data_IF_664216168389
#
_entry.id   IF_664216168389
#
_cell.length_a   1.000
_cell.length_b   1.000
_cell.length_c   1.000
_cell.angle_alpha   90.00
_cell.angle_beta   90.00
_cell.angle_gamma   90.00
#
_symmetry.space_group_name_H-M   'P 1'
#
loop_
_entity.id
_entity.type
_entity.pdbx_description
1 polymer ?
#
# COMPACT_ATOMS: atom_id res chain seq x y z
N UNK A 1 -2.08 15.30 15.52
CA UNK A 1 -2.39 14.07 14.55
C UNK A 1 -1.19 13.41 14.20
N UNK A 2 0.19 14.24 13.57
CA UNK A 2 1.03 13.14 13.57
C UNK A 2 1.45 12.35 14.55
N UNK A 3 1.96 12.86 15.82
CA UNK A 3 1.80 12.47 17.27
C UNK A 3 1.32 11.17 17.64
N UNK A 4 0.18 11.55 17.31
CA UNK A 4 -0.83 10.58 17.47
C UNK A 4 -0.63 9.19 16.53
N UNK A 5 -0.54 9.56 15.69
CA UNK A 5 -0.19 8.64 14.18
C UNK A 5 0.61 7.47 14.17
N UNK A 6 1.78 8.14 14.60
CA UNK A 6 2.99 7.61 15.10
C UNK A 6 3.21 6.72 16.35
N UNK A 7 2.35 7.55 17.57
CA UNK A 7 2.01 6.41 18.66
C UNK A 7 1.06 5.27 18.96
N UNK A 8 0.48 5.40 17.47
CA UNK A 8 -0.61 4.22 17.63
C UNK A 8 -0.26 2.95 17.84
N UNK A 9 0.79 3.13 16.19
CA UNK A 9 1.10 1.27 16.32
C UNK A 9 1.75 0.93 17.76
N UNK A 10 2.56 1.54 18.57
CA UNK A 10 3.02 1.08 19.90
C UNK A 10 1.85 1.20 21.25
N UNK A 11 1.19 2.10 21.24
CA UNK A 11 0.20 2.09 22.24
C UNK A 11 -0.31 1.20 23.10
N UNK A 12 -1.23 0.57 22.49
CA UNK A 12 -1.88 -0.73 22.85
C UNK A 12 -1.34 -2.21 22.91
N UNK A 13 -1.55 -3.06 23.31
CA UNK A 13 -0.58 -4.31 22.93
C UNK A 13 -1.34 -4.74 21.34
N UNK A 14 -2.53 -4.98 21.26
CA UNK A 14 -3.63 -4.91 19.94
C UNK A 14 -2.26 -4.19 18.84
N UNK A 15 -2.07 -3.51 18.96
CA UNK A 15 -1.25 -2.61 17.82
C UNK A 15 -0.34 -2.90 17.58
N UNK A 16 0.73 -3.44 18.68
CA UNK A 16 1.72 -4.32 18.94
C UNK A 16 1.41 -5.83 17.60
N UNK A 17 0.73 -6.79 18.53
CA UNK A 17 0.44 -7.35 17.49
C UNK A 17 0.48 -7.46 16.42
N UNK A 18 -0.58 -6.13 16.09
CA UNK A 18 -0.56 -6.57 14.80
C UNK A 18 0.50 -5.24 13.91
N UNK A 19 1.76 -4.93 14.41
CA UNK A 19 2.72 -4.87 14.55
C UNK A 19 3.59 -6.01 13.96
N UNK A 20 3.53 -7.10 14.97
CA UNK A 20 4.36 -8.17 14.69
C UNK A 20 3.92 -9.17 13.68
N UNK A 21 2.58 -9.18 13.14
CA UNK A 21 1.87 -9.93 12.33
C UNK A 21 2.54 -9.19 10.80
N UNK A 22 2.17 -8.03 10.90
CA UNK A 22 2.68 -6.97 9.90
C UNK A 22 4.19 -7.67 9.44
N UNK A 23 5.19 -7.38 10.39
CA UNK A 23 6.50 -7.37 10.12
C UNK A 23 6.87 -8.89 9.95
N UNK A 24 6.19 -9.49 10.34
CA UNK A 24 6.72 -11.52 9.99
C UNK A 24 5.39 -11.75 8.41
N UNK A 25 4.55 -10.90 7.99
CA UNK A 25 4.30 -11.23 6.64
C UNK A 25 5.27 -10.12 5.70
N UNK A 26 5.80 -9.01 5.94
CA UNK A 26 7.15 -8.82 5.32
C UNK A 26 8.13 -9.62 4.84
N UNK A 27 8.61 -9.99 6.27
CA UNK A 27 9.50 -11.18 6.40
C UNK A 27 9.39 -12.15 5.68
N UNK A 28 8.15 -12.63 5.82
CA UNK A 28 8.01 -14.13 4.55
C UNK A 28 7.99 -13.65 3.36
N UNK A 29 7.34 -12.36 3.35
CA UNK A 29 7.48 -11.76 1.40
C UNK A 29 8.93 -11.86 1.10
N UNK A 30 9.92 -11.62 1.87
CA UNK A 30 11.35 -10.90 1.44
C UNK A 30 12.00 -12.75 1.60
N UNK A 31 11.74 -13.46 1.73
CA UNK A 31 11.88 -14.82 2.23
C UNK A 31 11.78 -15.29 1.07
N UNK A 32 10.58 -15.24 0.66
CA UNK A 32 10.03 -15.69 -0.71
C UNK A 32 10.55 -15.31 -2.24
N UNK A 33 11.04 -13.99 -1.68
CA UNK A 33 11.27 -13.30 -3.04
C UNK A 33 12.56 -13.64 -3.23
N UNK A 34 13.61 -14.01 -2.00
CA UNK A 34 14.42 -14.58 -2.47
C UNK A 34 14.85 -16.20 -3.05
N UNK A 35 13.30 -17.15 -2.31
CA UNK A 35 13.32 -18.28 -3.57
C UNK A 35 13.01 -18.37 -4.35
N UNK A 36 12.21 -17.79 -4.73
CA UNK A 36 12.06 -17.07 -6.43
C UNK A 36 13.10 -16.55 -7.15
N UNK A 37 14.39 -15.62 -6.72
CA UNK A 37 14.82 -15.27 -7.59
C UNK A 37 16.00 -16.48 -7.61
N UNK A 38 16.33 -17.96 -6.49
CA UNK A 38 17.01 -18.81 -6.75
C UNK A 38 16.70 -19.98 -7.69
N UNK A 39 15.27 -19.62 -8.17
CA UNK A 39 14.46 -20.72 -8.85
C UNK A 39 14.78 -20.36 -10.14
N UNK A 40 14.76 -18.65 -10.55
CA UNK A 40 14.23 -18.61 -11.80
C UNK A 40 15.49 -18.95 -12.77
N UNK A 41 15.01 -19.93 -14.10
CA UNK A 41 13.78 -19.22 -14.51
C UNK A 41 12.67 -20.99 -14.84
N UNK A 42 12.94 -21.83 -13.62
CA UNK A 42 12.87 -22.92 -13.38
C UNK A 42 11.07 -22.91 -13.15
N UNK A 43 10.27 -23.79 -13.82
CA UNK A 43 8.61 -23.60 -13.32
C UNK A 43 8.00 -24.14 -11.79
N UNK A 44 9.03 -24.33 -10.81
CA UNK A 44 9.12 -24.52 -9.71
C UNK A 44 8.16 -23.33 -8.75
N UNK A 45 9.19 -22.15 -9.47
CA UNK A 45 9.14 -20.57 -9.26
C UNK A 45 7.66 -19.90 -8.83
N UNK A 46 6.34 -20.80 -9.65
CA UNK A 46 5.38 -20.60 -9.23
C UNK A 46 4.48 -20.96 -8.14
N UNK A 47 4.86 -22.23 -7.20
CA UNK A 47 4.91 -22.36 -5.92
C UNK A 47 5.20 -21.40 -4.85
N UNK A 48 6.36 -20.97 -4.80
CA UNK A 48 6.84 -19.82 -3.62
C UNK A 48 5.94 -18.55 -4.30
N UNK A 49 6.17 -17.96 -5.44
CA UNK A 49 5.27 -16.90 -6.26
C UNK A 49 3.57 -16.86 -5.72
N UNK A 50 2.94 -18.16 -5.82
CA UNK A 50 1.79 -18.40 -5.38
C UNK A 50 1.33 -17.67 -3.76
N UNK A 51 2.50 -18.67 -3.14
CA UNK A 51 2.27 -18.47 -1.24
C UNK A 51 2.48 -16.94 -1.33
N UNK A 52 3.82 -16.28 -1.50
CA UNK A 52 3.68 -14.89 -1.67
C UNK A 52 2.72 -13.98 -2.17
N UNK A 53 1.62 -14.29 -2.92
CA UNK A 53 0.53 -13.54 -3.13
C UNK A 53 -0.14 -13.68 -1.91
N UNK A 54 -0.31 -14.75 -1.36
CA UNK A 54 -0.95 -15.07 -0.31
C UNK A 54 -0.48 -14.64 0.97
N UNK A 55 -0.06 -13.98 1.02
CA UNK A 55 1.13 -13.90 2.47
C UNK A 55 1.08 -12.25 2.03
N UNK A 56 1.41 -11.22 0.72
CA UNK A 56 0.86 -9.77 0.63
C UNK A 56 -0.39 -9.70 0.64
N UNK A 57 -1.46 -10.28 -0.06
CA UNK A 57 -3.11 -10.46 0.31
C UNK A 57 -3.00 -10.35 1.86
N UNK A 58 -2.43 -11.51 3.11
CA UNK A 58 -2.73 -11.19 4.28
C UNK A 58 -2.23 -9.94 4.84
N UNK A 59 -1.38 -9.65 4.07
CA UNK A 59 -0.80 -8.22 5.17
C UNK A 59 -1.69 -6.89 4.16
N UNK A 60 -2.20 -6.63 3.56
CA UNK A 60 -2.92 -5.71 2.93
C UNK A 60 -4.21 -5.60 3.57
N UNK A 61 -4.88 -7.04 3.32
CA UNK A 61 -5.97 -7.58 4.45
C UNK A 61 -5.78 -7.08 6.18
N UNK A 62 -4.63 -7.32 6.01
CA UNK A 62 -4.38 -6.62 8.06
C UNK A 62 -4.25 -5.23 7.83
N UNK A 63 -3.67 -4.50 6.76
CA UNK A 63 -3.52 -2.96 7.04
C UNK A 63 -5.16 -2.57 6.97
N UNK A 64 -6.36 -3.23 5.98
CA UNK A 64 -7.08 -2.64 5.72
C UNK A 64 -8.31 -2.98 6.71
N UNK A 65 -8.07 -4.39 7.67
CA UNK A 65 -9.19 -4.43 9.20
C UNK A 65 -8.53 -3.21 9.75
N UNK A 66 -7.08 -2.79 9.83
CA UNK A 66 -6.31 -1.76 10.83
C UNK A 66 -7.35 -0.53 10.62
N UNK A 67 -7.88 -0.74 9.46
CA UNK A 67 -8.21 0.91 8.75
C UNK A 67 -9.77 1.22 9.14
N UNK A 68 -10.21 -0.04 9.65
CA UNK A 68 -12.01 -0.45 10.17
C UNK A 68 -12.06 -0.18 11.60
N UNK A 69 -10.95 -1.01 12.32
CA UNK A 69 -11.57 -1.22 13.44
C UNK A 69 -10.69 0.12 14.23
N UNK A 70 -11.78 0.87 14.66
CA UNK A 70 -11.91 1.89 15.68
C UNK A 70 -10.98 0.73 16.94
N UNK A 71 -10.60 1.11 17.90
CA UNK A 71 -10.18 1.03 19.39
C UNK A 71 -11.16 0.74 20.20
N UNK A 72 -12.40 0.36 20.17
CA UNK A 72 -13.18 -0.07 20.97
C UNK A 72 -13.43 -1.22 20.39
N UNK A 73 -13.43 -1.73 19.90
CA UNK A 73 -14.05 -3.46 19.55
C UNK A 73 -12.31 -4.85 19.70
N UNK A 74 -12.37 -5.28 20.86
CA UNK A 74 -12.00 -6.40 21.65
C UNK A 74 -11.31 -7.74 20.58
N UNK A 75 -11.25 -7.44 19.43
CA UNK A 75 -11.17 -8.34 18.41
C UNK A 75 -9.91 -8.90 18.07
N UNK A 76 -9.45 -9.60 18.44
CA UNK A 76 -8.18 -9.94 18.23
C UNK A 76 -7.60 -10.27 16.88
N UNK A 77 -6.71 -9.72 16.39
CA UNK A 77 -6.30 -9.81 14.70
C UNK A 77 -6.16 -11.35 14.29
N UNK A 78 -7.07 -11.87 13.93
CA UNK A 78 -6.87 -13.40 13.76
C UNK A 78 -6.58 -13.03 12.18
N UNK A 79 -5.70 -14.22 12.15
CA UNK A 79 -5.42 -15.08 10.42
C UNK A 79 -6.63 -15.60 9.84
N UNK A 80 -7.28 -14.49 8.95
CA UNK A 80 -8.62 -15.50 8.33
C UNK A 80 -8.54 -15.58 7.45
N UNK A 81 -9.42 -16.42 6.76
CA UNK A 81 -9.79 -16.54 5.19
C UNK A 81 -10.35 -14.92 5.02
N UNK A 82 -11.38 -14.31 5.62
CA UNK A 82 -12.03 -12.92 5.63
C UNK A 82 -10.80 -12.07 5.65
N UNK A 83 -9.81 -11.99 6.55
CA UNK A 83 -8.77 -10.90 6.21
C UNK A 83 -8.03 -11.26 4.63
N UNK A 84 -7.87 -12.60 4.22
CA UNK A 84 -7.91 -12.65 2.84
C UNK A 84 -8.69 -12.46 1.86
N UNK A 85 -10.09 -12.39 1.60
CA UNK A 85 -10.93 -11.98 0.82
C UNK A 85 -10.43 -10.61 0.73
N UNK A 86 -10.36 -9.69 2.04
CA UNK A 86 -10.73 -8.09 2.07
C UNK A 86 -9.12 -7.96 2.01
N UNK A 87 -8.02 -8.48 1.98
CA UNK A 87 -6.60 -8.21 1.51
C UNK A 87 -6.80 -8.22 -0.52
N UNK A 88 -7.59 -9.34 -0.83
CA UNK A 88 -7.97 -9.93 -2.58
C UNK A 88 -8.80 -8.61 -2.88
N UNK A 89 -9.49 -8.03 -2.11
CA UNK A 89 -10.68 -6.72 -2.66
C UNK A 89 -9.68 -5.93 -2.87
N UNK A 90 -8.74 -5.41 -1.70
CA UNK A 90 -8.39 -4.21 -1.80
C UNK A 90 -7.48 -4.37 -3.01
N UNK A 91 -6.61 -5.34 -3.26
CA UNK A 91 -5.80 -5.74 -4.16
C UNK A 91 -6.10 -5.43 -5.69
N UNK A 92 -7.22 -6.01 -5.54
CA UNK A 92 -8.08 -6.23 -6.94
C UNK A 92 -8.32 -4.16 -7.67
N UNK A 93 -9.07 -3.47 -6.15
CA UNK A 93 -9.45 -2.35 -6.33
C UNK A 93 -7.92 -1.47 -6.29
N UNK A 94 -7.02 -1.87 -5.97
CA UNK A 94 -5.24 -1.14 -5.52
C UNK A 94 -5.00 -1.34 -6.99
N UNK A 95 -4.90 -2.32 -7.88
CA UNK A 95 -4.54 -2.82 -9.29
C UNK A 95 -5.47 -2.31 -10.41
N UNK A 96 -6.67 -1.98 -10.01
CA UNK A 96 -7.57 -1.36 -11.05
C UNK A 96 -7.00 0.10 -11.16
N UNK A 97 -6.78 0.60 -9.90
CA UNK A 97 -6.38 2.26 -10.11
C UNK A 97 -4.71 2.66 -9.99
N UNK A 98 -4.43 1.64 -10.43
CA UNK A 98 -2.55 2.15 -11.13
C UNK A 98 -2.87 1.66 -12.22
N UNK A 99 -3.43 0.66 -12.98
CA UNK A 99 -3.64 0.63 -14.44
C UNK A 99 -3.05 1.90 -15.37
N UNK A 100 -3.43 3.18 -14.94
CA UNK A 100 -3.40 4.36 -15.61
C UNK A 100 -2.11 4.47 -15.70
N UNK A 101 -1.48 4.49 -14.28
CA UNK A 101 -0.14 4.97 -14.07
C UNK A 101 0.71 3.58 -14.71
N UNK A 102 0.66 2.49 -14.37
CA UNK A 102 1.51 1.39 -15.35
C UNK A 102 1.03 1.47 -16.76
N UNK A 103 0.12 1.61 -17.16
CA UNK A 103 0.66 2.18 -18.58
C UNK A 103 1.23 3.26 -19.36
N UNK A 104 1.08 4.34 -18.61
CA UNK A 104 1.62 5.45 -18.67
C UNK A 104 3.09 5.65 -18.58
N UNK A 105 3.63 4.72 -17.56
CA UNK A 105 5.06 4.39 -17.58
C UNK A 105 5.48 3.61 -18.29
N UNK A 106 4.46 2.33 -18.67
CA UNK A 106 5.30 1.26 -19.81
C UNK A 106 5.21 1.77 -21.46
N UNK A 107 4.24 2.74 -21.51
CA UNK A 107 4.47 3.20 -22.80
C UNK A 107 5.64 4.57 -22.99
N UNK A 108 6.13 5.51 -21.92
CA UNK A 108 7.16 6.26 -21.85
C UNK A 108 8.17 5.47 -21.97
N UNK A 109 8.64 4.13 -21.06
CA UNK A 109 9.80 3.37 -20.60
C UNK A 109 9.56 2.74 -22.59
N UNK A 110 8.94 2.02 -23.47
CA UNK A 110 8.93 1.63 -24.65
C UNK A 110 9.35 2.39 -25.53
N UNK A 111 8.86 3.68 -25.30
CA UNK A 111 9.02 5.13 -26.30
C UNK A 111 11.05 5.27 -26.44
N UNK A 112 11.22 5.39 -25.04
CA UNK A 112 12.46 5.52 -24.56
C UNK A 112 13.24 4.36 -25.23
N UNK A 113 13.34 2.95 -24.85
CA UNK A 113 13.71 1.96 -25.47
C UNK A 113 14.10 2.08 -27.04
N UNK A 114 12.63 1.98 -27.62
CA UNK A 114 12.94 2.21 -28.91
C UNK A 114 13.31 3.72 -29.56
N UNK A 115 14.22 3.81 -28.96
CA UNK A 115 15.26 5.08 -29.92
C UNK A 115 15.01 6.19 -30.27
N UNK A 116 13.16 6.68 -29.88
CA UNK A 116 11.81 7.91 -30.77
C UNK A 116 13.26 8.96 -30.06
N UNK A 117 12.10 10.24 -31.33
CA UNK A 117 13.40 11.20 -30.91
C UNK A 117 11.93 12.43 -31.10
N UNK A 118 12.15 13.55 -30.82
CA UNK A 118 11.33 14.23 -30.51
C UNK A 118 10.51 14.77 -29.33
N UNK A 119 9.45 15.96 -29.39
CA UNK A 119 9.36 16.36 -28.04
C UNK A 119 8.34 15.55 -27.05
N UNK A 120 7.77 14.66 -27.80
CA UNK A 120 6.57 13.59 -27.10
C UNK A 120 6.87 12.66 -25.89
N UNK A 121 9.07 12.49 -26.42
CA UNK A 121 9.64 12.04 -25.29
C UNK A 121 9.85 12.82 -24.43
N UNK A 122 9.88 14.30 -24.53
CA UNK A 122 10.44 15.16 -23.06
C UNK A 122 8.85 15.38 -22.42
N UNK A 123 7.84 14.44 -23.43
CA UNK A 123 6.46 14.91 -22.26
C UNK A 123 6.21 13.44 -21.35
N UNK A 124 6.60 12.44 -21.87
CA UNK A 124 6.54 11.32 -21.35
C UNK A 124 6.29 10.85 -20.06
N UNK A 125 7.68 11.15 -19.30
CA UNK A 125 8.02 10.94 -18.13
C UNK A 125 7.25 12.26 -17.26
N UNK A 126 6.69 13.54 -17.69
CA UNK A 126 5.79 13.97 -16.95
C UNK A 126 4.20 13.81 -16.98
N UNK A 127 3.86 12.92 -18.10
CA UNK A 127 2.69 12.29 -17.96
C UNK A 127 2.59 11.06 -17.12
N UNK A 128 3.45 10.07 -17.29
CA UNK A 128 3.60 8.95 -16.39
C UNK A 128 3.94 9.54 -14.92
N UNK A 129 4.44 10.38 -14.67
CA UNK A 129 4.46 11.40 -13.18
C UNK A 129 3.34 11.69 -12.66
N UNK A 130 2.26 12.65 -13.90
CA UNK A 130 0.96 13.00 -13.65
C UNK A 130 0.12 12.13 -13.09
N UNK A 131 0.22 10.64 -14.22
CA UNK A 131 -1.10 9.80 -14.04
C UNK A 131 -0.30 9.33 -12.66
N UNK A 132 0.51 8.70 -12.65
CA UNK A 132 1.25 8.16 -11.08
C UNK A 132 0.82 8.86 -9.91
N UNK A 133 0.88 10.40 -9.87
CA UNK A 133 0.72 11.07 -8.34
C UNK A 133 -1.07 11.26 -8.71
N UNK A 134 -1.77 11.27 -9.68
CA UNK A 134 -3.37 11.04 -9.47
C UNK A 134 -3.82 9.57 -9.54
N UNK A 135 -3.44 9.05 -9.64
CA UNK A 135 -3.42 7.11 -9.12
C UNK A 135 -3.22 7.08 -7.79
N UNK A 136 -1.86 7.66 -7.31
CA UNK A 136 -1.69 7.01 -5.72
C UNK A 136 -2.41 8.34 -4.92
N UNK A 137 -3.19 9.25 -5.69
CA UNK A 137 -3.90 10.16 -4.67
C UNK A 137 -5.08 9.88 -4.08
N UNK A 138 -5.73 9.15 -5.58
CA UNK A 138 -7.19 8.58 -5.38
C UNK A 138 -6.96 6.77 -4.88
N UNK A 139 -6.16 6.42 -4.62
CA UNK A 139 -5.89 5.05 -4.15
C UNK A 139 -6.40 5.30 -2.96
N UNK A 140 -5.71 6.01 -1.07
CA UNK A 140 -6.50 5.94 -0.16
C UNK A 140 -7.89 5.77 0.30
N UNK A 141 -8.76 6.84 -0.55
CA UNK A 141 -9.73 6.93 -0.51
C UNK A 141 -10.95 5.79 -1.46
N UNK A 142 -10.12 5.00 -2.65
CA UNK A 142 -10.97 4.32 -3.06
C UNK A 142 -10.66 2.97 -2.54
N UNK A 143 -9.50 2.65 -1.28
CA UNK A 143 -9.26 1.93 -1.13
C UNK A 143 -10.20 1.49 0.70
N UNK A 144 -10.66 2.25 1.52
CA UNK A 144 -11.11 2.65 1.98
C UNK A 144 -12.60 2.69 2.19
N UNK A 145 -13.21 3.13 1.04
CA UNK A 145 -14.56 2.62 0.73
C UNK A 145 -14.68 1.02 -0.01
N UNK A 146 -13.58 0.49 -0.77
CA UNK A 146 -13.64 -0.84 -0.82
C UNK A 146 -13.56 -1.56 0.43
N UNK A 147 -13.19 -1.32 1.46
CA UNK A 147 -12.62 -1.71 3.24
C UNK A 147 -14.38 -2.09 3.61
N UNK A 148 -14.91 -0.87 3.32
CA UNK A 148 -16.22 -0.75 3.85
C UNK A 148 -17.68 -1.29 3.22
N UNK A 149 -17.71 -1.02 1.96
CA UNK A 149 -18.42 -0.91 0.90
C UNK A 149 -18.60 -2.01 -0.15
N UNK A 150 -16.81 -2.48 -0.35
CA UNK A 150 -16.87 -3.45 -1.21
C UNK A 150 -16.34 -3.01 -2.94
N UNK A 151 -15.96 -3.77 -3.94
CA UNK A 151 -15.83 -3.79 -4.91
C UNK A 151 -16.22 -2.48 -5.78
N UNK A 152 -16.97 -2.77 -6.03
CA UNK A 152 -18.03 -1.90 -6.96
C UNK A 152 -18.22 -0.63 -6.33
N UNK A 153 -18.38 0.06 -4.93
CA UNK A 153 -18.82 0.98 -5.05
C UNK A 153 -17.57 1.86 -4.76
N UNK A 154 -16.37 1.40 -4.68
CA UNK A 154 -15.63 2.04 -4.50
C UNK A 154 -14.50 2.32 -5.78
N UNK A 155 -15.54 1.94 -6.83
CA UNK A 155 -15.18 2.14 -8.38
C UNK A 155 -15.78 3.48 -9.26
N UNK A 156 -17.01 4.03 -7.97
CA UNK A 156 -17.64 4.96 -8.72
C UNK A 156 -17.03 6.26 -7.91
N UNK A 157 -17.44 7.37 -8.47
CA UNK A 157 -16.93 8.69 -9.08
C UNK A 157 -17.44 9.44 -7.35
N UNK A 158 -18.62 9.06 -6.37
CA UNK A 158 -18.83 8.86 -5.39
C UNK A 158 -17.86 8.71 -4.21
N UNK A 159 -16.99 7.52 -4.19
CA UNK A 159 -15.85 7.20 -3.74
C UNK A 159 -14.58 8.17 -3.20
N UNK A 160 -14.73 8.84 -4.49
CA UNK A 160 -13.51 9.79 -4.60
C UNK A 160 -13.97 11.37 -3.94
N UNK A 161 -15.12 11.50 -3.81
CA UNK A 161 -15.85 12.64 -3.74
C UNK A 161 -15.41 13.02 -1.65
N UNK A 162 -14.78 14.82 -2.26
CA UNK A 162 -14.16 15.55 -0.71
C UNK A 162 -12.72 14.63 -0.09
N UNK A 163 -12.04 14.68 -1.56
CA UNK A 163 -10.12 14.66 -1.38
C UNK A 163 -9.70 16.15 -1.45
N UNK A 164 -10.55 17.12 -1.97
CA UNK A 164 -10.04 18.57 -2.00
C UNK A 164 -9.85 19.20 -0.70
N UNK A 165 -9.91 18.70 0.37
CA UNK A 165 -9.45 18.99 1.55
C UNK A 165 -7.71 19.13 1.88
N UNK A 166 -7.18 20.25 2.92
CA UNK A 166 -5.89 20.52 3.06
C UNK A 166 -5.73 19.79 4.03
N UNK A 167 -7.03 18.65 4.78
CA UNK A 167 -5.74 17.82 5.83
C UNK A 167 -5.94 16.49 5.31
N UNK A 168 -6.52 16.34 3.80
CA UNK A 168 -6.23 14.94 3.49
C UNK A 168 -5.15 14.79 2.53
N UNK A 169 -5.05 16.23 2.03
CA UNK A 169 -3.70 16.68 1.23
C UNK A 169 -2.36 16.28 1.74
N UNK A 170 -2.78 16.97 3.11
CA UNK A 170 -1.50 16.67 4.22
C UNK A 170 -1.05 15.55 4.28
N UNK A 171 -2.04 14.78 4.90
CA UNK A 171 -2.10 13.11 4.88
C UNK A 171 -1.41 12.55 4.28
N UNK A 172 -2.01 12.25 2.90
CA UNK A 172 -1.40 11.82 1.83
C UNK A 172 -0.25 12.03 1.57
N UNK A 173 0.62 13.82 1.42
CA UNK A 173 1.73 13.86 1.23
C UNK A 173 2.84 13.22 2.41
N UNK A 174 2.47 13.41 3.68
CA UNK A 174 3.22 12.69 4.69
C UNK A 174 3.37 11.16 4.46
N UNK A 175 2.39 10.62 4.29
CA UNK A 175 2.51 9.05 4.19
C UNK A 175 2.76 8.81 3.28
N UNK A 176 2.66 9.34 1.75
CA UNK A 176 3.38 8.49 0.66
C UNK A 176 4.73 9.13 1.19
N UNK A 177 5.37 10.05 1.30
CA UNK A 177 6.81 10.20 1.70
C UNK A 177 7.31 9.16 2.68
N UNK A 178 6.75 8.89 3.72
CA UNK A 178 7.09 7.85 4.44
C UNK A 178 6.79 6.20 3.60
N UNK A 179 6.21 6.02 3.44
CA UNK A 179 6.08 4.81 2.71
C UNK A 179 7.71 4.84 1.67
N UNK A 180 7.42 5.99 0.81
CA UNK A 180 8.53 5.75 -0.42
C UNK A 180 10.03 6.13 -0.05
N UNK A 181 10.37 6.53 0.98
CA UNK A 181 11.16 6.50 2.24
C UNK A 181 11.63 4.95 2.63
N UNK A 182 10.61 4.62 3.10
CA UNK A 182 10.77 3.16 3.73
C UNK A 182 11.30 2.16 2.93
N UNK A 183 10.27 1.77 1.62
CA UNK A 183 10.86 0.95 0.52
C UNK A 183 12.23 1.85 -0.02
N UNK A 184 12.34 3.11 -0.21
CA UNK A 184 13.83 3.29 -0.96
C UNK A 184 14.92 2.79 0.44
N UNK A 185 14.92 2.85 1.28
CA UNK A 185 15.68 2.58 2.75
C UNK A 185 15.85 0.77 1.90
N UNK A 186 14.80 0.28 2.03
CA UNK A 186 15.14 -1.28 1.65
C UNK A 186 15.20 -1.23 0.92
N UNK A 187 15.38 -0.84 -0.35
CA UNK A 187 15.91 -1.22 -1.90
C UNK A 187 17.62 -1.07 -1.35
N UNK A 188 18.04 -0.29 -0.54
CA UNK A 188 19.00 -0.01 -0.53
C UNK A 188 19.92 -0.96 0.20
N UNK A 189 19.47 -2.00 1.35
CA UNK A 189 19.01 -3.11 1.84
C UNK A 189 19.72 -4.65 1.29
N UNK A 190 20.72 -5.26 1.31
CA UNK A 190 20.68 -6.57 0.61
C UNK A 190 19.93 -7.48 1.51
N UNK A 191 18.90 -8.05 0.51
CA UNK A 191 17.84 -8.84 1.28
C UNK A 191 18.13 -10.39 2.50
N UNK A 192 19.83 -10.58 2.08
CA UNK A 192 20.24 -11.46 2.68
C UNK A 192 21.01 -11.06 3.89
N UNK A 193 20.68 -10.04 4.70
CA UNK A 193 21.35 -9.43 5.72
C UNK A 193 20.29 -9.16 6.77
N UNK A 194 20.70 -9.45 7.99
CA UNK A 194 19.58 -8.87 9.30
C UNK A 194 19.38 -8.00 9.35
N UNK A 195 19.86 -6.75 8.81
CA UNK A 195 19.30 -5.55 8.68
C UNK A 195 17.77 -5.26 7.73
N UNK A 196 17.77 -6.56 6.73
CA UNK A 196 16.60 -6.92 6.22
C UNK A 196 15.47 -7.32 7.17
N UNK A 197 15.59 -7.62 7.95
CA UNK A 197 14.47 -7.91 9.21
C UNK A 197 14.01 -6.16 10.07
N UNK A 198 15.15 -5.71 10.45
CA UNK A 198 15.14 -4.09 10.41
C UNK A 198 14.15 -3.27 10.13
N UNK A 199 14.95 -2.79 8.67
CA UNK A 199 13.76 -2.71 7.34
C UNK A 199 11.85 -3.31 7.60
N UNK A 200 11.89 -4.42 7.62
CA UNK A 200 10.89 -5.40 7.75
C UNK A 200 10.07 -4.51 8.57
N UNK A 201 10.61 -4.32 9.76
CA UNK A 201 9.74 -3.59 11.01
C UNK A 201 9.36 -2.44 10.61
N UNK A 202 10.60 -1.42 10.23
CA UNK A 202 10.20 -0.12 9.57
C UNK A 202 8.98 -0.10 8.02
N UNK A 203 9.35 -1.00 7.49
CA UNK A 203 8.08 -0.94 6.41
C UNK A 203 6.95 -1.46 6.94
N UNK A 204 6.68 -2.57 8.14
CA UNK A 204 5.16 -2.69 8.83
C UNK A 204 4.95 -1.43 9.78
N UNK A 205 5.48 -0.77 10.44
CA UNK A 205 5.49 0.19 11.28
C UNK A 205 4.99 2.08 10.60
N UNK A 206 5.57 1.45 9.27
CA UNK A 206 5.37 3.18 7.99
C UNK A 206 3.87 3.19 7.57
N UNK A 207 3.95 1.63 7.50
CA UNK A 207 2.59 1.13 6.98
C UNK A 207 1.38 1.52 7.73
N UNK A 208 1.71 0.88 8.99
CA UNK A 208 0.14 1.48 10.27
C UNK A 208 0.37 2.81 10.41
N UNK A 209 1.41 3.25 10.62
CA UNK A 209 1.69 5.00 10.24
C UNK A 209 0.45 5.51 10.15
N UNK A 210 0.95 5.47 8.55
CA UNK A 210 0.27 5.78 6.97
C UNK A 210 -1.02 5.95 6.61
N UNK A 211 -1.44 4.48 7.44
CA UNK A 211 -2.81 3.95 7.45
C UNK A 211 -3.63 4.98 8.21
N UNK A 212 -3.47 5.10 9.71
CA UNK A 212 -3.85 6.49 10.45
C UNK A 212 -3.66 7.41 10.21
N UNK A 213 -2.71 7.82 9.65
CA UNK A 213 -2.73 9.30 9.12
C UNK A 213 -3.55 9.75 7.88
N UNK A 214 -3.72 8.60 6.81
CA UNK A 214 -4.67 8.64 5.98
C UNK A 214 -6.55 8.71 6.41
N UNK A 215 -6.44 7.88 7.39
CA UNK A 215 -7.80 7.36 7.70
C UNK A 215 -8.70 8.76 8.87
N UNK A 216 -7.74 9.02 9.48
CA UNK A 216 -7.85 10.45 10.27
C UNK A 216 -7.72 11.47 9.59
N UNK A 217 -7.34 11.80 8.29
CA UNK A 217 -7.03 12.78 7.39
C UNK A 217 -8.33 12.75 6.84
N UNK A 218 -8.74 11.47 6.35
CA UNK A 218 -10.36 10.57 5.60
C UNK A 218 -11.23 11.28 6.11
N UNK A 219 -11.45 11.34 7.69
CA UNK A 219 -12.89 11.58 8.79
C UNK A 219 -12.71 13.02 8.62
N UNK A 220 -12.09 13.43 8.94
CA UNK A 220 -12.06 15.33 8.91
C UNK A 220 -12.24 15.63 7.70
N UNK A 221 -11.86 15.22 6.45
CA UNK A 221 -12.50 15.34 5.36
C UNK A 221 -14.12 15.35 4.73
N UNK A 222 -14.42 14.41 5.65
CA UNK A 222 -15.91 14.04 5.29
C UNK A 222 -17.07 15.33 6.30
N UNK A 223 -16.18 15.49 7.30
CA UNK A 223 -16.54 16.31 8.80
C UNK A 223 -16.97 17.62 8.07
N UNK A 224 -15.99 18.20 7.65
CA UNK A 224 -16.07 19.50 7.16
C UNK A 224 -16.65 19.96 5.69
N UNK A 225 -17.21 18.78 5.52
CA UNK A 225 -18.41 18.99 3.88
C UNK A 225 -20.12 18.69 4.40
N UNK A 226 -20.36 18.44 5.82
CA UNK A 226 -21.85 17.79 6.30
C UNK A 226 -21.91 19.09 6.96
#
# INVERSE_FOLDING_TARGET
MLHNAFAAPLQSSESRDSLAICSGLIIVCFLLLRVIRSLYPELIVFIPAAIMIVAASLFIGYLGWYLQSRPETDTRPTVSTETAVLGARLLTVGGIYTIPAAVAVSITAYTIVSGARGFLITLGPTVALLATVASVYLLPAALHVAATSGVRPALTRHAVSGLASGSYFFSWVVATTLIVSSWSLQGAISISTPAAIIGAVIIAYTHLVAVQLLSEGLSRSRHSLS
#
